data_IF_011286719926
#
_entry.id   IF_011286719926
#
_cell.length_a   1.000
_cell.length_b   1.000
_cell.length_c   1.000
_cell.angle_alpha   90.00
_cell.angle_beta   90.00
_cell.angle_gamma   90.00
#
_symmetry.space_group_name_H-M   'P 1'
#
loop_
_entity.id
_entity.type
_entity.pdbx_description
1 polymer ?
#
# COMPACT_ATOMS: atom_id res chain seq x y z
N UNK A 1 -8.23 35.53 -49.53
CA UNK A 1 -7.85 35.90 -47.87
C UNK A 1 -8.92 35.81 -47.43
N UNK A 2 -8.76 34.25 -46.52
CA UNK A 2 -9.97 33.71 -45.66
C UNK A 2 -9.19 33.28 -44.24
N UNK A 3 -8.95 33.88 -43.40
CA UNK A 3 -8.96 33.76 -41.82
C UNK A 3 -9.39 32.19 -41.40
N UNK A 4 -7.34 31.74 -41.23
CA UNK A 4 -7.49 30.11 -40.39
C UNK A 4 -8.03 30.17 -39.32
N UNK A 5 -8.88 29.39 -39.09
CA UNK A 5 -9.63 28.92 -37.34
C UNK A 5 -8.30 28.77 -36.44
N UNK A 6 -7.88 29.07 -35.33
CA UNK A 6 -7.30 28.44 -34.65
C UNK A 6 -8.40 26.97 -33.98
N UNK A 7 -7.61 25.87 -34.09
CA UNK A 7 -8.13 24.44 -33.77
C UNK A 7 -7.82 24.71 -32.12
N UNK A 8 -8.50 25.11 -31.12
CA UNK A 8 -8.57 24.78 -30.10
C UNK A 8 -8.95 23.41 -29.57
N UNK A 9 -7.77 23.31 -29.21
CA UNK A 9 -7.50 21.58 -28.93
C UNK A 9 -8.17 21.33 -27.18
N UNK A 10 -9.65 20.76 -27.60
CA UNK A 10 -10.39 20.61 -26.40
C UNK A 10 -9.62 19.51 -25.77
N UNK A 11 -8.79 19.48 -24.69
CA UNK A 11 -8.33 18.43 -23.85
C UNK A 11 -9.69 18.45 -23.00
N UNK A 12 -10.23 16.86 -22.99
CA UNK A 12 -11.30 16.72 -21.99
C UNK A 12 -10.72 16.90 -20.63
N UNK A 13 -11.24 17.36 -19.36
CA UNK A 13 -10.36 17.57 -18.29
C UNK A 13 -10.42 15.50 -17.48
N UNK A 14 -9.51 15.09 -18.35
CA UNK A 14 -9.10 13.53 -17.60
C UNK A 14 -8.89 13.86 -16.22
N UNK A 15 -10.14 13.37 -15.41
CA UNK A 15 -9.99 13.76 -13.70
C UNK A 15 -8.43 12.35 -13.66
N UNK A 16 -7.46 12.92 -12.83
CA UNK A 16 -6.65 12.18 -12.81
C UNK A 16 -6.44 10.73 -12.08
N UNK A 17 -6.95 10.21 -12.56
CA UNK A 17 -7.21 8.67 -11.75
C UNK A 17 -5.90 8.62 -10.95
N UNK A 18 -5.62 8.30 -9.81
CA UNK A 18 -4.63 7.48 -9.11
C UNK A 18 -4.52 6.06 -8.72
N UNK A 19 -3.39 5.07 -9.75
CA UNK A 19 -3.44 3.81 -9.14
C UNK A 19 -2.74 3.70 -7.80
N UNK A 20 -3.96 3.32 -7.09
CA UNK A 20 -3.48 3.11 -5.95
C UNK A 20 -2.84 1.18 -5.74
N UNK A 21 -2.36 0.79 -4.94
CA UNK A 21 -1.86 -0.50 -4.79
C UNK A 21 -2.20 -1.04 -3.21
N UNK A 22 -2.27 -2.11 -2.67
CA UNK A 22 -2.38 -2.97 -1.65
C UNK A 22 -1.52 -4.19 -1.49
N UNK A 23 -0.26 -4.72 -0.83
CA UNK A 23 0.15 -5.58 -0.77
C UNK A 23 0.82 -6.09 0.22
N UNK A 24 0.20 -7.48 0.43
CA UNK A 24 0.47 -8.57 1.90
C UNK A 24 1.39 -9.40 1.29
N UNK A 25 2.80 -9.28 2.47
CA UNK A 25 3.64 -10.30 2.57
C UNK A 25 3.78 -11.08 3.81
N UNK A 26 3.97 -12.45 3.47
CA UNK A 26 4.53 -13.42 4.65
C UNK A 26 5.80 -13.84 4.46
N UNK A 27 6.33 -13.89 5.90
CA UNK A 27 7.76 -14.33 5.88
C UNK A 27 7.96 -15.19 6.73
N UNK A 28 8.94 -16.08 6.61
CA UNK A 28 9.10 -17.13 7.29
C UNK A 28 9.57 -16.16 9.05
N UNK A 29 10.57 -15.32 8.93
CA UNK A 29 11.00 -14.40 10.24
C UNK A 29 11.35 -13.12 9.38
N UNK A 30 11.15 -11.83 10.71
CA UNK A 30 11.47 -10.85 10.47
C UNK A 30 12.50 -10.69 11.15
N UNK A 31 13.82 -11.30 11.89
CA UNK A 31 14.81 -10.63 12.93
C UNK A 31 15.79 -9.83 13.28
N UNK A 32 16.19 -9.97 11.92
CA UNK A 32 17.19 -8.29 11.53
C UNK A 32 16.80 -7.26 11.89
N UNK A 33 17.08 -6.16 12.82
CA UNK A 33 16.99 -4.86 13.25
C UNK A 33 17.69 -4.03 11.70
N UNK A 34 18.31 -4.50 11.36
CA UNK A 34 18.88 -3.45 9.73
C UNK A 34 17.84 -3.87 9.06
N UNK A 35 17.06 -4.99 8.77
CA UNK A 35 15.81 -5.12 7.80
C UNK A 35 14.36 -4.51 8.36
N UNK A 36 14.37 -4.43 9.63
CA UNK A 36 13.22 -3.39 9.90
C UNK A 36 13.03 -1.93 9.87
N UNK A 37 14.40 -1.53 10.22
CA UNK A 37 15.26 -0.05 9.74
C UNK A 37 14.75 -0.08 8.13
N UNK A 38 15.24 -0.63 7.45
CA UNK A 38 15.58 -0.69 6.12
C UNK A 38 13.94 -0.38 5.76
N UNK A 39 13.06 -1.25 6.06
CA UNK A 39 11.52 -1.53 5.94
C UNK A 39 10.45 -0.03 6.48
N UNK A 40 11.24 0.48 7.46
CA UNK A 40 10.72 1.65 7.40
C UNK A 40 11.13 2.83 6.61
N UNK A 41 12.10 3.13 6.81
CA UNK A 41 13.33 4.28 6.37
C UNK A 41 12.51 4.39 4.82
N UNK A 42 12.82 3.59 3.94
CA UNK A 42 12.13 2.79 2.48
C UNK A 42 10.91 3.36 2.11
N UNK A 43 10.03 2.95 3.37
CA UNK A 43 8.34 3.28 3.05
C UNK A 43 8.30 4.68 3.55
N UNK A 44 8.91 5.38 3.94
CA UNK A 44 8.87 7.01 4.59
C UNK A 44 9.54 7.35 3.50
N UNK A 45 10.74 7.07 2.78
CA UNK A 45 11.24 7.85 1.51
C UNK A 45 10.53 7.20 0.21
N UNK A 46 9.65 6.86 0.35
CA UNK A 46 8.56 6.38 -0.59
C UNK A 46 6.79 6.49 -0.67
N UNK A 47 6.63 7.27 0.29
CA UNK A 47 5.22 7.66 1.22
C UNK A 47 4.45 6.72 1.14
N UNK A 48 5.09 5.51 1.86
CA UNK A 48 3.92 4.59 1.59
C UNK A 48 3.65 4.19 3.11
N UNK A 49 2.78 3.76 3.40
CA UNK A 49 1.97 3.70 4.56
C UNK A 49 2.60 1.62 4.59
N UNK A 50 1.83 1.32 6.23
CA UNK A 50 2.36 0.24 6.38
C UNK A 50 1.99 -0.13 7.52
N UNK A 51 1.84 -1.84 7.90
CA UNK A 51 2.21 -2.37 9.12
C UNK A 51 2.85 -3.79 8.99
N UNK A 52 4.13 -3.67 9.93
CA UNK A 52 4.68 -4.69 10.27
C UNK A 52 5.10 -5.66 11.39
N UNK A 53 4.51 -7.13 11.56
CA UNK A 53 4.80 -7.76 12.55
C UNK A 53 5.79 -8.55 12.31
N UNK A 54 7.31 -8.25 13.25
CA UNK A 54 8.29 -9.04 12.83
C UNK A 54 8.14 -9.92 13.76
N UNK A 55 9.11 -11.50 13.62
CA UNK A 55 8.81 -12.33 14.61
C UNK A 55 8.75 -13.56 13.56
N UNK A 56 7.99 -14.32 14.13
CA UNK A 56 7.62 -16.15 13.33
C UNK A 56 6.16 -16.17 13.60
N UNK A 57 5.83 -16.12 12.81
CA UNK A 57 6.04 -15.80 11.10
C UNK A 57 5.64 -14.54 11.22
N UNK A 58 6.25 -13.45 9.99
CA UNK A 58 6.63 -12.57 10.10
C UNK A 58 5.54 -12.15 8.87
N UNK A 59 4.95 -10.86 8.90
CA UNK A 59 3.75 -10.37 8.14
C UNK A 59 4.40 -8.57 7.95
N UNK A 60 4.07 -8.45 6.76
CA UNK A 60 4.05 -6.94 6.29
C UNK A 60 3.20 -6.63 5.64
N UNK A 61 2.15 -5.36 5.93
CA UNK A 61 1.01 -4.72 5.33
C UNK A 61 1.73 -3.79 4.65
N UNK A 62 1.44 -3.45 3.46
CA UNK A 62 1.63 -1.76 2.77
C UNK A 62 0.54 -1.59 1.74
N UNK A 63 0.61 -0.28 1.68
CA UNK A 63 -0.40 0.54 0.43
C UNK A 63 0.17 1.76 0.29
N UNK A 64 0.07 2.51 -1.43
CA UNK A 64 0.41 3.71 -1.49
C UNK A 64 -0.07 3.58 -3.24
N UNK A 65 0.76 4.67 -3.38
CA UNK A 65 0.65 4.48 -5.15
C UNK A 65 1.56 3.58 -5.94
N UNK A 66 0.91 3.07 -7.09
CA UNK A 66 1.53 1.88 -7.26
C UNK A 66 2.91 1.89 -8.09
N UNK A 67 3.42 3.15 -8.52
CA UNK A 67 4.79 3.00 -8.78
C UNK A 67 5.77 2.99 -7.55
N UNK A 68 5.35 3.72 -6.02
CA UNK A 68 6.17 3.82 -5.16
C UNK A 68 6.10 2.16 -4.45
N UNK A 69 4.85 1.38 -4.60
CA UNK A 69 4.70 0.47 -4.29
C UNK A 69 5.36 -0.84 -4.95
N UNK A 70 5.44 -0.49 -5.94
CA UNK A 70 5.96 -1.17 -7.12
C UNK A 70 8.11 -1.66 -6.92
N UNK A 71 8.14 -0.43 -6.52
CA UNK A 71 9.65 -0.34 -6.51
C UNK A 71 10.18 -0.43 -4.81
N UNK A 72 9.19 -0.50 -3.71
CA UNK A 72 9.36 -1.00 -2.96
C UNK A 72 9.09 -2.59 -2.66
N UNK A 73 8.52 -3.39 -3.32
CA UNK A 73 8.11 -4.63 -3.52
C UNK A 73 9.39 -5.33 -4.15
N UNK A 74 10.06 -4.64 -5.16
CA UNK A 74 11.56 -4.69 -5.86
C UNK A 74 12.21 -4.79 -4.59
N UNK A 75 12.58 -3.78 -3.54
CA UNK A 75 13.62 -3.56 -2.79
C UNK A 75 13.48 -4.48 -1.85
N UNK A 76 11.90 -4.89 -1.42
CA UNK A 76 11.99 -5.92 -0.36
C UNK A 76 12.42 -7.33 -0.78
N UNK A 77 12.06 -7.39 -2.07
CA UNK A 77 12.65 -8.85 -2.52
C UNK A 77 13.55 -8.83 -3.09
N UNK A 78 14.58 -7.73 -3.28
CA UNK A 78 16.24 -7.74 -3.37
C UNK A 78 16.65 -7.91 -1.72
N UNK A 79 15.93 -8.27 -0.70
CA UNK A 79 16.67 -8.73 0.83
C UNK A 79 17.03 -9.47 0.72
N UNK A 80 17.82 -10.52 1.36
CA UNK A 80 18.01 -11.98 1.59
C UNK A 80 17.00 -12.12 2.92
N UNK A 81 15.71 -13.09 2.52
CA UNK A 81 15.11 -13.42 3.14
C UNK A 81 15.54 -15.10 3.08
N UNK A 82 15.08 -15.79 4.38
CA UNK A 82 14.92 -16.79 4.33
C UNK A 82 13.53 -17.45 3.25
N UNK A 83 12.49 -16.82 3.28
CA UNK A 83 11.22 -17.23 2.48
C UNK A 83 10.39 -15.90 2.36
N UNK A 84 10.38 -15.23 1.00
CA UNK A 84 9.36 -14.14 1.38
C UNK A 84 8.37 -14.61 0.32
N UNK A 85 6.67 -14.46 0.49
CA UNK A 85 5.47 -14.76 -0.37
C UNK A 85 4.70 -13.54 -0.18
N UNK A 86 4.08 -12.89 -1.87
CA UNK A 86 3.51 -12.30 -1.41
C UNK A 86 2.00 -13.06 -1.45
N UNK A 87 1.28 -12.81 -0.43
CA UNK A 87 -0.12 -13.12 -0.57
C UNK A 87 -1.35 -13.08 -1.17
N UNK A 88 -1.35 -11.65 -1.16
CA UNK A 88 -2.00 -10.59 -2.04
C UNK A 88 -1.66 -9.44 -2.42
N UNK A 89 -1.72 -8.88 -3.29
CA UNK A 89 -1.37 -7.68 -4.29
C UNK A 89 -2.98 -7.36 -4.94
N UNK A 90 -3.14 -6.36 -4.69
CA UNK A 90 -4.32 -5.66 -5.38
C UNK A 90 -4.35 -4.49 -5.52
N UNK A 91 -4.73 -4.12 -7.10
CA UNK A 91 -4.65 -2.29 -7.46
C UNK A 91 -6.03 -2.22 -7.24
N UNK A 92 -6.04 -0.65 -7.42
CA UNK A 92 -7.61 0.07 -7.91
C UNK A 92 -7.03 1.08 -7.90
N UNK A 93 -8.15 1.83 -8.71
CA UNK A 93 -8.10 3.11 -9.22
C UNK A 93 -9.02 4.43 -8.61
N UNK A 94 -8.70 4.80 -7.78
CA UNK A 94 -8.99 6.23 -7.48
C UNK A 94 -9.02 7.25 -7.64
N UNK A 95 -10.52 7.67 -8.29
CA UNK A 95 -10.68 9.53 -8.29
C UNK A 95 -10.14 10.16 -7.56
N UNK A 96 -9.88 11.31 -8.55
CA UNK A 96 -8.98 12.31 -7.90
C UNK A 96 -9.62 13.43 -6.64
N UNK A 97 -10.69 13.35 -7.22
CA UNK A 97 -11.92 14.06 -6.21
C UNK A 97 -11.65 14.09 -5.07
N UNK A 98 -11.10 13.15 -4.33
CA UNK A 98 -10.55 12.69 -2.43
C UNK A 98 -9.82 13.44 -2.20
N UNK A 99 -9.13 14.01 -2.43
CA UNK A 99 -7.70 14.49 -2.02
C UNK A 99 -7.81 15.99 -1.05
N UNK A 100 -9.46 16.79 -1.42
CA UNK A 100 -9.74 18.07 -0.85
C UNK A 100 -10.48 17.86 0.48
N UNK A 101 -11.60 16.96 0.30
CA UNK A 101 -12.56 17.37 1.79
C UNK A 101 -12.12 16.49 2.66
N UNK A 102 -11.77 17.39 3.64
CA UNK A 102 -11.35 16.96 5.78
C UNK A 102 -12.67 16.43 5.89
N UNK A 103 -13.91 15.96 5.61
CA UNK A 103 -14.83 16.06 6.39
C UNK A 103 -15.62 14.67 6.33
N UNK A 104 -14.37 13.52 5.11
CA UNK A 104 -15.97 12.05 4.93
C UNK A 104 -14.82 10.98 6.42
N UNK A 105 -15.05 11.31 7.46
CA UNK A 105 -14.56 9.98 8.50
C UNK A 105 -15.32 9.06 7.72
N UNK A 106 -15.36 8.17 6.78
CA UNK A 106 -15.69 7.27 6.35
C UNK A 106 -15.45 6.04 5.78
N UNK A 107 -14.77 4.82 5.61
CA UNK A 107 -14.28 4.17 5.04
C UNK A 107 -13.61 4.11 3.78
N UNK A 108 -12.45 5.18 3.80
CA UNK A 108 -11.67 5.20 2.36
C UNK A 108 -10.59 3.49 2.37
N UNK A 109 -10.70 2.67 2.76
CA UNK A 109 -10.26 1.36 3.40
C UNK A 109 -8.55 1.71 3.27
N UNK A 110 -8.28 2.39 3.55
CA UNK A 110 -7.04 3.02 3.47
C UNK A 110 -6.50 3.65 5.24
N UNK A 111 -5.31 3.08 5.76
CA UNK A 111 -4.36 3.48 6.87
C UNK A 111 -4.66 4.91 6.89
N UNK A 112 -4.85 5.56 8.08
CA UNK A 112 -4.47 6.71 8.64
C UNK A 112 -2.96 7.22 8.85
N UNK A 113 -3.08 7.94 9.42
CA UNK A 113 -1.76 8.69 9.98
C UNK A 113 -0.40 8.77 8.91
N UNK A 114 1.17 8.44 9.64
CA UNK A 114 1.99 8.73 8.72
C UNK A 114 2.36 8.23 8.09
N UNK A 115 3.25 8.75 6.67
CA UNK A 115 4.14 7.75 5.70
C UNK A 115 5.17 7.04 6.38
N UNK A 116 4.70 6.10 7.36
CA UNK A 116 5.55 4.65 8.10
C UNK A 116 4.94 3.81 7.82
N UNK A 117 5.65 2.90 7.86
CA UNK A 117 5.50 1.43 8.58
C UNK A 117 5.39 1.02 9.96
N UNK A 118 4.20 0.68 10.71
CA UNK A 118 3.98 0.77 12.38
C UNK A 118 4.79 -0.51 12.17
N UNK A 119 5.43 -0.73 13.62
CA UNK A 119 6.00 -2.17 14.22
C UNK A 119 4.80 -2.32 15.32
N UNK A 120 4.25 -3.76 14.87
CA UNK A 120 3.82 -4.34 16.03
C UNK A 120 4.16 -5.36 16.43
N UNK A 121 3.97 -5.97 17.51
CA UNK A 121 4.13 -7.18 18.26
C UNK A 121 3.18 -8.73 17.80
N UNK A 122 2.23 -8.40 17.91
CA UNK A 122 1.11 -9.47 17.44
C UNK A 122 0.71 -9.67 16.25
N UNK A 123 -0.13 -10.68 15.53
CA UNK A 123 -1.11 -10.87 14.72
C UNK A 123 -2.30 -10.24 15.32
N UNK A 124 -2.84 -9.98 16.09
CA UNK A 124 -4.35 -9.45 17.03
C UNK A 124 -4.11 -7.90 16.57
N UNK A 125 -2.97 -7.56 17.05
CA UNK A 125 -2.75 -6.09 16.90
C UNK A 125 -2.50 -5.53 15.39
N UNK A 126 -2.30 -6.66 14.34
CA UNK A 126 -1.96 -6.09 13.22
C UNK A 126 -3.64 -6.39 12.21
N UNK A 127 -4.15 -7.53 12.88
CA UNK A 127 -5.52 -7.32 12.99
C UNK A 127 -6.50 -6.36 12.98
N UNK A 128 -6.40 -6.03 14.05
CA UNK A 128 -7.29 -4.69 14.70
C UNK A 128 -6.85 -3.30 13.92
N UNK A 129 -5.47 -3.00 13.88
CA UNK A 129 -5.46 -1.43 12.59
C UNK A 129 -6.17 -2.21 11.25
N UNK A 130 -6.28 -2.95 10.97
CA UNK A 130 -6.37 -3.29 9.16
C UNK A 130 -7.74 -3.53 9.07
N UNK A 131 -8.49 -3.99 10.56
CA UNK A 131 -9.90 -4.11 10.69
C UNK A 131 -10.40 -2.57 10.59
N UNK A 132 -9.87 -2.28 11.47
CA UNK A 132 -10.42 -0.27 11.32
C UNK A 132 -10.26 0.74 10.17
N UNK A 133 -9.14 0.04 9.65
CA UNK A 133 -9.17 0.90 8.46
C UNK A 133 -10.03 -0.03 7.57
N UNK A 134 -10.93 -0.85 7.62
CA UNK A 134 -12.21 -1.00 6.90
C UNK A 134 -11.15 -2.78 5.89
N UNK A 135 -10.38 -2.76 5.89
CA UNK A 135 -9.01 -4.07 5.31
C UNK A 135 -9.16 -5.10 5.81
N UNK A 136 -9.93 -5.31 6.65
CA UNK A 136 -10.02 -6.97 7.10
C UNK A 136 -10.68 -7.99 6.22
N UNK A 137 -11.70 -8.26 5.35
CA UNK A 137 -11.51 -8.70 4.22
C UNK A 137 -10.12 -9.21 3.44
N UNK A 138 -9.52 -8.14 2.68
CA UNK A 138 -8.56 -8.26 2.15
C UNK A 138 -7.59 -9.52 3.29
N UNK A 139 -7.13 -8.77 4.30
CA UNK A 139 -6.46 -9.77 5.44
C UNK A 139 -7.14 -11.50 5.76
N UNK A 140 -8.09 -11.02 5.57
CA UNK A 140 -8.85 -13.10 5.88
C UNK A 140 -8.08 -13.40 4.73
N UNK A 141 -8.85 -13.27 3.31
CA UNK A 141 -8.60 -13.83 2.42
C UNK A 141 -6.76 -13.58 2.16
N UNK A 142 -5.67 -13.14 2.11
CA UNK A 142 -3.94 -13.01 2.27
C UNK A 142 -4.28 -14.22 3.51
N UNK A 143 -4.42 -14.17 4.47
CA UNK A 143 -4.43 -15.62 5.47
C UNK A 143 -4.65 -16.81 4.96
N UNK A 144 -5.64 -16.94 4.13
CA UNK A 144 -6.75 -18.06 3.44
C UNK A 144 -6.13 -18.76 2.44
N UNK A 145 -5.54 -17.82 1.72
CA UNK A 145 -4.67 -18.39 0.38
C UNK A 145 -5.70 -19.09 -0.76
N UNK A 146 -6.86 -18.31 -0.81
CA UNK A 146 -7.83 -18.82 -2.04
C UNK A 146 -7.36 -18.27 -3.06
N UNK A 147 -6.71 -18.91 -3.81
CA UNK A 147 -6.52 -18.64 -5.37
C UNK A 147 -8.36 -18.22 -5.86
N UNK A 148 -8.37 -16.95 -6.12
CA UNK A 148 -9.23 -16.55 -7.27
C UNK A 148 -8.87 -17.23 -8.39
#
# INVERSE_FOLDING_TARGET
>A
MSTSQPQTNCYPLEHRAMIFRRVFFMFHHIRSKLKRKAIRTMAESMDIRGVCKPGYPGFLYVEGEDSSIRLYVKEIKRMKWQSVEIRRNVQETIPDDVCKNKSCKKETGRLGGPFTVIEVDTSEEMSKILRAAGLGEFLRKAMTGSHD
#
